data_IF_404905100424
#
_entry.id   IF_404905100424
#
_cell.length_a   1.000
_cell.length_b   1.000
_cell.length_c   1.000
_cell.angle_alpha   90.00
_cell.angle_beta   90.00
_cell.angle_gamma   90.00
#
_symmetry.space_group_name_H-M   'P 1'
#
loop_
_entity.id
_entity.type
_entity.pdbx_description
1 polymer ?
#
# COMPACT_ATOMS: atom_id res chain seq x y z
N UNK A 1 -42.14 -6.01 -24.65
CA UNK A 1 -41.44 -4.79 -24.72
C UNK A 1 -40.53 -4.95 -23.44
N UNK A 2 -39.51 -5.20 -23.70
CA UNK A 2 -38.24 -5.80 -22.04
C UNK A 2 -36.94 -4.61 -22.37
N UNK A 3 -37.13 -3.79 -21.93
CA UNK A 3 -35.71 -3.00 -21.40
C UNK A 3 -34.49 -3.67 -20.85
N UNK A 4 -33.78 -3.70 -22.03
CA UNK A 4 -32.50 -4.27 -21.50
C UNK A 4 -32.04 -3.48 -20.84
N UNK A 5 -31.66 -3.75 -19.38
CA UNK A 5 -30.80 -2.91 -18.23
C UNK A 5 -29.75 -3.64 -18.41
N UNK A 6 -28.84 -2.70 -18.70
CA UNK A 6 -27.74 -2.85 -18.74
C UNK A 6 -26.79 -2.92 -17.55
N UNK A 7 -26.87 -4.25 -17.08
CA UNK A 7 -26.06 -4.28 -15.66
C UNK A 7 -24.73 -4.47 -15.78
N UNK A 8 -23.82 -3.13 -16.05
CA UNK A 8 -22.84 -2.79 -15.90
C UNK A 8 -22.00 -3.40 -14.96
N UNK A 9 -21.33 -4.21 -14.52
CA UNK A 9 -20.87 -5.33 -13.74
C UNK A 9 -19.92 -6.18 -14.76
N UNK A 10 -18.52 -5.49 -14.82
CA UNK A 10 -17.23 -5.97 -14.74
C UNK A 10 -15.99 -5.43 -15.36
N UNK A 11 -16.24 -4.13 -15.02
CA UNK A 11 -14.96 -3.28 -14.98
C UNK A 11 -14.49 -2.41 -13.89
N UNK A 12 -14.17 -3.66 -12.92
CA UNK A 12 -13.53 -2.79 -11.81
C UNK A 12 -12.06 -3.12 -11.85
N UNK A 13 -11.48 -3.03 -12.65
CA UNK A 13 -10.10 -2.77 -12.75
C UNK A 13 -9.58 -1.53 -13.69
N UNK A 14 -8.26 -1.35 -13.74
CA UNK A 14 -7.99 0.14 -14.06
C UNK A 14 -7.70 0.00 -15.89
N UNK A 15 -9.11 0.40 -16.73
CA UNK A 15 -9.02 0.29 -17.85
C UNK A 15 -8.92 1.25 -18.44
N UNK A 16 -7.60 2.31 -17.35
CA UNK A 16 -7.35 3.63 -18.21
C UNK A 16 -5.32 3.15 -19.27
N UNK A 17 -5.41 3.99 -20.13
CA UNK A 17 -3.66 3.81 -20.68
C UNK A 17 -2.75 4.03 -19.82
N UNK A 18 -3.26 4.67 -18.74
CA UNK A 18 -1.97 4.74 -17.75
C UNK A 18 -1.39 3.48 -16.88
N UNK A 19 -1.99 2.62 -16.90
CA UNK A 19 -2.42 1.00 -15.58
C UNK A 19 -1.59 0.62 -16.70
N UNK A 20 -1.65 0.26 -18.45
CA UNK A 20 -1.26 -0.49 -19.08
C UNK A 20 0.43 0.02 -19.21
N UNK A 21 0.82 1.24 -19.17
CA UNK A 21 1.91 2.09 -19.21
C UNK A 21 2.43 1.61 -18.47
N UNK A 22 2.31 1.63 -17.42
CA UNK A 22 2.54 1.13 -15.85
C UNK A 22 3.41 -0.50 -15.89
N UNK A 23 2.35 -1.54 -16.12
CA UNK A 23 2.35 -2.61 -15.89
C UNK A 23 3.49 -3.23 -16.54
N UNK A 24 4.11 -2.52 -17.64
CA UNK A 24 5.43 -2.63 -18.69
C UNK A 24 6.64 -1.66 -18.74
N UNK A 25 6.44 -0.94 -17.13
CA UNK A 25 7.49 -0.09 -17.02
C UNK A 25 8.27 -0.41 -15.79
N UNK A 26 9.28 -1.05 -16.11
CA UNK A 26 10.16 -0.98 -14.81
C UNK A 26 11.27 -0.08 -13.62
N UNK A 27 10.53 1.16 -14.48
CA UNK A 27 10.71 2.42 -13.83
C UNK A 27 9.91 3.39 -13.57
N UNK A 28 8.77 3.72 -12.41
CA UNK A 28 7.95 4.60 -11.77
C UNK A 28 8.65 6.04 -11.87
N UNK A 29 8.58 6.97 -12.39
CA UNK A 29 8.46 8.61 -11.83
C UNK A 29 7.30 9.15 -10.96
N UNK A 30 7.26 10.05 -10.18
CA UNK A 30 6.45 10.18 -9.09
C UNK A 30 5.16 10.90 -9.81
N UNK A 31 5.51 11.31 -10.67
CA UNK A 31 4.36 11.97 -11.85
C UNK A 31 3.37 10.76 -11.94
N UNK A 32 4.20 9.92 -12.18
CA UNK A 32 3.54 8.50 -12.80
C UNK A 32 2.57 8.04 -11.31
N UNK A 33 3.23 7.77 -10.31
CA UNK A 33 2.92 7.19 -9.14
C UNK A 33 1.71 8.62 -8.34
N UNK A 34 1.48 9.30 -8.67
CA UNK A 34 0.74 10.43 -7.72
C UNK A 34 -0.66 10.21 -9.14
N UNK A 35 -0.57 9.84 -10.46
CA UNK A 35 -1.48 9.94 -11.40
C UNK A 35 -1.92 9.01 -11.39
N UNK A 36 -1.50 7.33 -10.81
CA UNK A 36 -2.01 6.43 -10.77
C UNK A 36 -2.82 6.63 -9.00
N UNK A 37 -2.18 6.99 -7.55
CA UNK A 37 -3.10 7.18 -6.67
C UNK A 37 -4.29 7.91 -7.14
N UNK A 38 -4.24 9.25 -7.22
CA UNK A 38 -5.51 9.76 -7.50
C UNK A 38 -6.54 9.19 -8.60
N UNK A 39 -6.40 8.22 -9.51
CA UNK A 39 -7.36 7.20 -10.25
C UNK A 39 -8.02 6.49 -8.99
N UNK A 40 -7.05 6.04 -7.90
CA UNK A 40 -7.72 5.02 -7.12
C UNK A 40 -9.00 5.28 -6.17
N UNK A 41 -8.09 6.99 -5.63
CA UNK A 41 -8.66 7.68 -5.26
C UNK A 41 -10.42 7.98 -5.68
N UNK A 42 -10.07 8.56 -6.57
CA UNK A 42 -11.53 9.06 -7.61
C UNK A 42 -12.61 8.22 -7.82
N UNK A 43 -12.03 7.08 -7.97
CA UNK A 43 -13.10 6.03 -8.11
C UNK A 43 -13.94 5.13 -7.16
N UNK A 44 -13.17 5.66 -6.04
CA UNK A 44 -13.30 4.86 -4.82
C UNK A 44 -13.05 3.49 -4.70
N UNK A 45 -12.01 2.86 -5.96
CA UNK A 45 -11.50 1.39 -5.57
C UNK A 45 -10.85 0.82 -4.33
N UNK A 46 -10.01 2.16 -3.48
CA UNK A 46 -9.63 2.30 -2.35
C UNK A 46 -9.51 3.26 -1.80
N UNK A 47 -10.08 2.89 -0.26
CA UNK A 47 -10.62 4.30 0.69
C UNK A 47 -9.24 3.87 1.73
N UNK A 48 -8.00 4.39 1.72
CA UNK A 48 -7.26 4.54 3.13
C UNK A 48 -8.13 4.93 4.33
N UNK A 49 -8.06 4.03 5.44
CA UNK A 49 -8.73 4.34 6.41
C UNK A 49 -7.76 4.81 7.83
N UNK A 50 -6.11 4.44 7.65
CA UNK A 50 -5.30 4.72 8.98
C UNK A 50 -4.01 4.32 8.04
N UNK A 51 -3.04 4.96 8.59
CA UNK A 51 -1.79 4.38 8.28
C UNK A 51 -1.18 3.40 9.95
N UNK A 52 -0.38 2.49 9.99
CA UNK A 52 0.05 1.53 10.83
C UNK A 52 0.97 2.12 11.45
N UNK A 53 0.59 2.54 12.84
CA UNK A 53 1.73 2.77 13.78
C UNK A 53 1.92 1.44 14.47
N UNK A 54 3.28 1.51 15.31
CA UNK A 54 3.28 0.39 16.07
C UNK A 54 3.95 1.07 17.38
N UNK A 55 3.59 0.66 18.76
CA UNK A 55 4.48 0.87 20.03
C UNK A 55 4.52 0.04 20.56
N UNK A 56 5.75 -0.27 21.14
CA UNK A 56 6.51 -1.75 22.03
C UNK A 56 6.64 -0.97 23.43
N UNK A 57 6.18 -1.99 24.26
CA UNK A 57 6.50 -1.48 26.13
C UNK A 57 7.73 -2.56 25.78
N UNK A 58 9.08 -2.23 25.97
CA UNK A 58 10.20 -2.16 26.29
C UNK A 58 11.00 -2.38 27.61
N UNK A 59 11.08 -3.65 27.82
CA UNK A 59 11.60 -4.02 29.40
C UNK A 59 12.56 -3.07 29.74
N UNK A 60 12.99 -2.19 30.38
CA UNK A 60 14.60 -1.83 31.02
C UNK A 60 15.78 -2.72 30.72
N UNK A 61 16.61 -2.50 30.28
CA UNK A 61 18.14 -3.23 29.93
C UNK A 61 17.71 -4.12 28.32
N UNK A 62 16.63 -4.39 27.47
CA UNK A 62 16.64 -4.29 26.09
C UNK A 62 17.46 -3.09 25.48
N UNK A 63 18.21 -3.30 24.27
CA UNK A 63 18.95 -2.64 23.55
C UNK A 63 18.93 -3.09 22.29
N UNK A 64 19.65 -2.60 21.28
CA UNK A 64 19.61 -3.37 19.76
C UNK A 64 18.48 -3.52 19.22
N UNK A 65 17.30 -3.30 19.73
CA UNK A 65 15.78 -2.64 18.74
C UNK A 65 16.00 -2.14 17.53
N UNK A 66 15.79 -2.96 16.46
CA UNK A 66 15.38 -1.71 14.94
C UNK A 66 14.31 -1.98 14.28
N UNK A 67 13.57 -1.01 14.32
CA UNK A 67 12.01 -0.84 13.22
C UNK A 67 12.70 -0.72 11.89
N UNK A 68 12.60 -1.48 10.80
CA UNK A 68 12.84 -1.66 9.54
C UNK A 68 11.66 -0.85 8.61
N UNK A 69 12.36 -0.04 7.84
CA UNK A 69 11.50 1.14 7.19
C UNK A 69 9.84 -0.04 6.29
N UNK A 70 10.75 -1.11 5.89
CA UNK A 70 9.96 -2.20 5.05
C UNK A 70 10.63 -3.68 5.31
N UNK A 71 9.75 -4.70 4.86
CA UNK A 71 9.71 -6.11 5.26
C UNK A 71 9.33 -6.18 7.12
N UNK A 72 9.79 -7.35 7.91
CA UNK A 72 9.19 -7.83 9.45
C UNK A 72 9.93 -6.24 9.98
N UNK A 73 8.70 -5.65 10.61
CA UNK A 73 9.14 -4.09 11.08
C UNK A 73 9.87 -4.25 12.16
N UNK A 74 9.61 -5.34 13.00
CA UNK A 74 10.52 -5.23 14.43
C UNK A 74 11.73 -6.32 13.86
N UNK A 75 13.29 -6.11 13.78
CA UNK A 75 14.54 -6.55 13.94
C UNK A 75 15.00 -7.14 15.60
N UNK A 76 15.15 -8.22 15.36
CA UNK A 76 15.73 -8.84 16.85
C UNK A 76 17.20 -9.21 16.80
N UNK A 77 17.88 -9.35 15.56
CA UNK A 77 19.44 -9.34 15.44
C UNK A 77 20.45 -9.21 15.94
N UNK A 78 20.54 -8.15 16.26
CA UNK A 78 21.17 -7.98 17.58
C UNK A 78 20.60 -7.56 18.52
N UNK A 79 19.41 -7.99 19.33
CA UNK A 79 18.83 -7.63 20.35
C UNK A 79 19.47 -8.23 21.49
N UNK A 80 19.96 -7.04 22.75
CA UNK A 80 20.55 -8.01 23.49
C UNK A 80 19.72 -7.47 24.97
N UNK A 81 20.03 -8.15 26.07
CA UNK A 81 19.14 -7.74 27.10
C UNK A 81 20.30 -7.92 28.31
N UNK A 82 20.41 -6.87 29.05
CA UNK A 82 21.27 -6.76 30.00
C UNK A 82 20.05 -6.71 31.34
N UNK A 83 20.82 -7.60 32.19
CA UNK A 83 19.82 -7.59 33.70
C UNK A 83 20.13 -7.31 34.90
#
# INVERSE_FOLDING_TARGET
>A
MLRQVQVTGTEYGPTSALWAQLEHSSNWNIDQLVGAEQQLLQQALVVPLWTQSRSLLVQPGVSGLVFRPFGPVLDLTWTEFSK
#
